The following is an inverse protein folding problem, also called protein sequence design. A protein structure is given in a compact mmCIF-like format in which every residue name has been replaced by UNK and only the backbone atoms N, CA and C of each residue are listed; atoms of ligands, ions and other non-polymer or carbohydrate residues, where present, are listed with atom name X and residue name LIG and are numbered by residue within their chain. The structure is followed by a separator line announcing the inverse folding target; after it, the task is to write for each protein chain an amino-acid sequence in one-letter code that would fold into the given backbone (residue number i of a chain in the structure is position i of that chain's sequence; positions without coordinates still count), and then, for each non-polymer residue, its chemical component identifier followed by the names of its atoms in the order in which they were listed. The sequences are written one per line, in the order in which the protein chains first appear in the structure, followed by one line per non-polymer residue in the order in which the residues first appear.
data_IF_564869117778
#
_entry.id   IF_564869117778
#
_cell.length_a   1.000
_cell.length_b   1.000
_cell.length_c   1.000
_cell.angle_alpha   90.00
_cell.angle_beta   90.00
_cell.angle_gamma   90.00
#
_symmetry.space_group_name_H-M   'P 1'
#
loop_
_entity.id
_entity.type
_entity.pdbx_description
1 polymer ?
#
# COMPACT_ATOMS: atom_id res chain seq x y z
N UNK A 1 -31.87 -25.99 -0.71
CA UNK A 1 -31.37 -24.38 -1.12
C UNK A 1 -30.63 -23.19 -0.31
N UNK A 2 -29.91 -23.02 0.37
CA UNK A 2 -29.36 -21.77 1.34
C UNK A 2 -29.36 -20.53 0.33
N UNK A 3 -30.32 -19.52 0.45
CA UNK A 3 -30.56 -18.62 -0.44
C UNK A 3 -29.07 -17.80 -0.55
N UNK A 4 -29.06 -17.14 -2.05
CA UNK A 4 -28.02 -16.57 -2.07
C UNK A 4 -27.88 -15.39 -0.98
N UNK A 5 -26.46 -15.30 -0.81
CA UNK A 5 -26.58 -14.20 0.52
C UNK A 5 -26.06 -13.13 0.10
N UNK A 6 -26.79 -12.19 0.50
CA UNK A 6 -26.49 -10.82 0.24
C UNK A 6 -25.25 -10.01 -0.58
N UNK A 7 -25.66 -9.95 -1.71
CA UNK A 7 -24.30 -8.84 -2.70
C UNK A 7 -23.93 -8.64 -1.98
N UNK A 8 -21.85 -9.08 -2.08
CA UNK A 8 -21.05 -8.25 -1.28
C UNK A 8 -20.42 -7.21 -2.23
N UNK A 9 -20.61 -6.01 -1.57
CA UNK A 9 -20.21 -4.63 -2.23
C UNK A 9 -19.23 -4.66 -2.80
N UNK A 10 -18.58 -3.95 -4.20
CA UNK A 10 -17.34 -3.93 -4.69
C UNK A 10 -16.53 -2.56 -3.51
N UNK A 11 -15.18 -2.78 -3.21
CA UNK A 11 -14.33 -1.94 -2.13
C UNK A 11 -14.05 -0.89 -3.32
N UNK A 12 -14.10 -0.75 -4.66
CA UNK A 12 -13.63 0.08 -5.61
C UNK A 12 -14.69 0.03 -6.64
N UNK A 13 -15.32 0.88 -6.62
CA UNK A 13 -16.13 0.89 -8.32
C UNK A 13 -15.83 2.62 -9.13
N UNK A 14 -15.59 1.96 -10.38
CA UNK A 14 -15.17 3.42 -11.08
C UNK A 14 -16.19 3.13 -12.36
N UNK A 15 -16.71 4.24 -12.20
CA UNK A 15 -17.63 4.30 -13.56
C UNK A 15 -17.59 5.63 -14.85
N UNK A 16 -17.22 4.41 -16.08
CA UNK A 16 -16.90 6.03 -17.00
C UNK A 16 -16.48 7.50 -16.81
N UNK A 17 -15.17 6.96 -15.84
CA UNK A 17 -14.71 8.04 -15.25
C UNK A 17 -13.71 8.61 -16.02
N UNK A 18 -13.26 10.33 -16.03
CA UNK A 18 -12.54 10.40 -16.96
C UNK A 18 -11.44 11.08 -15.89
N UNK A 19 -10.03 11.09 -15.41
CA UNK A 19 -9.17 11.54 -14.58
C UNK A 19 -8.41 12.62 -14.79
N UNK A 20 -8.19 13.33 -13.86
CA UNK A 20 -6.90 14.32 -14.34
C UNK A 20 -5.98 14.39 -12.68
N UNK A 21 -4.64 15.31 -13.01
CA UNK A 21 -3.86 15.17 -12.17
C UNK A 21 -4.04 16.87 -11.24
N UNK A 22 -4.86 17.85 -11.93
CA UNK A 22 -4.97 18.96 -11.93
C UNK A 22 -7.19 19.06 -12.49
N UNK A 23 -7.70 20.15 -11.39
CA UNK A 23 -8.91 20.26 -12.07
C UNK A 23 -8.79 20.52 -13.45
N UNK A 24 -9.75 20.16 -14.15
CA UNK A 24 -10.06 20.44 -15.43
C UNK A 24 -10.15 22.08 -16.02
N UNK A 25 -10.83 22.77 -15.09
CA UNK A 25 -10.72 24.46 -15.19
C UNK A 25 -9.17 24.82 -14.95
N UNK A 26 -8.12 24.33 -14.55
CA UNK A 26 -6.72 24.91 -14.62
C UNK A 26 -6.58 25.49 -15.92
N UNK A 27 -5.69 26.28 -16.02
CA UNK A 27 -5.09 27.21 -17.02
C UNK A 27 -3.40 26.99 -17.03
N UNK A 28 -3.00 26.53 -17.85
CA UNK A 28 -2.94 25.73 -18.87
C UNK A 28 -4.26 24.29 -18.72
N UNK A 29 -5.16 24.41 -19.97
CA UNK A 29 -6.27 22.94 -19.36
C UNK A 29 -5.29 21.83 -19.42
N UNK A 30 -5.85 21.21 -17.97
CA UNK A 30 -5.00 19.88 -17.85
C UNK A 30 -5.24 18.71 -19.25
N UNK A 31 -4.75 17.95 -19.62
CA UNK A 31 -4.93 16.58 -20.30
C UNK A 31 -5.49 15.17 -19.41
N UNK A 32 -6.19 14.65 -19.86
CA UNK A 32 -7.03 13.92 -19.06
C UNK A 32 -6.16 12.59 -19.16
N UNK A 33 -5.78 12.53 -17.96
CA UNK A 33 -5.03 11.03 -17.76
C UNK A 33 -5.56 9.53 -18.29
N UNK A 34 -6.93 9.25 -17.99
CA UNK A 34 -7.83 8.16 -18.49
C UNK A 34 -9.23 9.05 -19.03
N UNK A 35 -9.51 8.88 -19.76
CA UNK A 35 -10.66 8.85 -20.32
C UNK A 35 -11.63 7.81 -20.03
N UNK A 36 -13.12 7.68 -19.84
CA UNK A 36 -13.71 6.68 -19.68
C UNK A 36 -13.59 5.65 -18.70
N UNK A 37 -12.84 5.71 -18.05
CA UNK A 37 -12.46 4.67 -17.45
C UNK A 37 -13.53 3.73 -16.63
N UNK A 38 -13.52 2.36 -16.67
CA UNK A 38 -14.10 1.25 -16.32
C UNK A 38 -13.77 0.39 -15.17
N UNK A 39 -13.81 0.18 -14.04
CA UNK A 39 -13.34 -0.70 -13.25
C UNK A 39 -14.27 -1.20 -11.83
N UNK A 40 -13.92 -2.11 -11.80
CA UNK A 40 -14.40 -2.83 -10.48
C UNK A 40 -13.74 -4.10 -9.63
N UNK A 41 -13.32 -3.51 -8.47
CA UNK A 41 -12.56 -4.72 -7.41
C UNK A 41 -13.49 -4.85 -6.78
N UNK A 42 -14.23 -6.44 -6.76
CA UNK A 42 -15.06 -6.97 -5.66
C UNK A 42 -14.52 -6.67 -4.29
N UNK A 43 -15.81 -6.87 -3.12
CA UNK A 43 -15.21 -6.94 -2.17
C UNK A 43 -15.73 -8.39 -1.51
N UNK A 44 -15.00 -8.54 -0.95
CA UNK A 44 -15.26 -10.29 0.18
C UNK A 44 -15.08 -11.24 -0.88
N UNK A 45 -14.39 -11.35 -1.81
CA UNK A 45 -14.49 -13.19 -2.51
C UNK A 45 -14.71 -13.80 -1.45
N UNK A 46 -15.25 -15.06 -2.18
CA UNK A 46 -14.56 -16.41 -0.70
C UNK A 46 -13.48 -17.25 -0.98
N UNK A 47 -12.92 -16.60 -2.08
CA UNK A 47 -11.47 -17.20 -2.26
C UNK A 47 -9.96 -15.77 -2.55
N UNK A 48 -9.05 -15.95 -1.82
CA UNK A 48 -8.77 -14.68 -2.24
C UNK A 48 -7.83 -14.04 -3.67
N UNK A 49 -8.51 -12.89 -3.52
CA UNK A 49 -7.68 -12.46 -5.26
C UNK A 49 -6.87 -11.10 -5.14
N UNK A 50 -5.60 -11.36 -5.96
CA UNK A 50 -4.64 -10.89 -5.75
C UNK A 50 -4.88 -10.32 -7.78
N UNK A 51 -4.39 -9.15 -8.10
CA UNK A 51 -4.47 -8.48 -9.10
C UNK A 51 -3.52 -7.82 -9.71
N UNK A 52 -3.12 -8.42 -10.50
CA UNK A 52 -1.91 -7.93 -11.17
C UNK A 52 -2.45 -6.88 -13.11
N UNK A 53 -1.81 -5.34 -12.51
CA UNK A 53 -1.59 -4.09 -13.90
C UNK A 53 -0.44 -4.37 -14.32
N UNK A 54 -0.92 -4.86 -16.02
CA UNK A 54 0.23 -4.83 -16.92
C UNK A 54 0.65 -4.22 -17.68
N UNK A 55 1.31 -3.61 -18.24
CA UNK A 55 1.77 -2.93 -19.57
C UNK A 55 3.05 -2.22 -19.92
N UNK A 56 3.60 -1.53 -20.61
CA UNK A 56 4.84 -1.13 -21.13
C UNK A 56 5.23 0.15 -20.15
N UNK A 57 6.74 0.36 -19.78
CA UNK A 57 7.00 1.40 -19.18
C UNK A 57 6.58 2.75 -19.53
N UNK A 58 6.21 3.54 -18.67
CA UNK A 58 5.20 4.76 -18.81
C UNK A 58 4.21 4.61 -19.90
N UNK A 59 3.13 3.31 -19.06
CA UNK A 59 1.75 2.95 -19.61
C UNK A 59 0.89 3.85 -18.53
N UNK A 60 0.64 4.50 -17.53
CA UNK A 60 0.56 5.03 -16.77
C UNK A 60 0.04 3.78 -15.08
N UNK A 61 0.13 2.91 -15.31
CA UNK A 61 0.44 1.75 -14.13
C UNK A 61 0.22 2.39 -12.78
N UNK A 62 1.42 2.82 -12.36
CA UNK A 62 1.42 3.57 -11.47
C UNK A 62 0.19 4.82 -11.20
N UNK A 63 -0.08 5.69 -12.57
CA UNK A 63 -0.99 6.31 -12.10
C UNK A 63 -2.73 5.77 -12.26
N UNK A 64 -2.49 4.97 -12.69
CA UNK A 64 -3.98 3.17 -12.38
C UNK A 64 -4.16 3.26 -10.85
N UNK A 65 -2.88 3.07 -10.22
CA UNK A 65 -2.79 2.96 -8.99
C UNK A 65 -2.87 3.87 -7.57
N UNK A 66 -2.63 5.06 -8.64
CA UNK A 66 -3.32 6.80 -7.67
C UNK A 66 -4.83 6.80 -7.93
N UNK A 67 -5.40 6.41 -8.90
CA UNK A 67 -6.76 6.25 -9.54
C UNK A 67 -7.49 5.86 -8.19
N UNK A 68 -6.92 4.14 -8.21
CA UNK A 68 -7.75 3.66 -7.26
C UNK A 68 -7.27 4.03 -5.34
N UNK A 69 -6.07 4.48 -5.18
CA UNK A 69 -5.75 5.24 -3.98
C UNK A 69 -6.85 6.66 -3.85
N UNK A 70 -7.50 6.85 -4.93
CA UNK A 70 -8.22 8.44 -4.61
C UNK A 70 -7.29 9.73 -4.74
N UNK A 71 -6.17 9.55 -5.54
CA UNK A 71 -5.69 11.08 -5.09
C UNK A 71 -5.62 11.65 -6.53
N UNK A 72 -6.29 10.90 -7.59
CA UNK A 72 -6.69 11.90 -8.67
C UNK A 72 -8.10 12.44 -8.80
N UNK A 73 -8.06 13.66 -9.24
CA UNK A 73 -10.03 14.03 -9.67
C UNK A 73 -10.27 13.12 -10.51
N UNK A 74 -11.39 12.95 -10.44
CA UNK A 74 -12.59 12.16 -11.31
C UNK A 74 -13.37 13.67 -11.97
N UNK A 75 -13.70 13.04 -13.31
CA UNK A 75 -15.23 14.08 -13.49
C UNK A 75 -15.96 12.78 -14.25
N UNK A 76 -17.26 12.39 -14.20
CA UNK A 76 -17.93 13.52 -13.23
C UNK A 76 -17.09 13.16 -11.68
N UNK A 77 -17.55 13.75 -10.70
CA UNK A 77 -17.35 13.62 -9.40
C UNK A 77 -17.66 12.10 -8.42
N UNK A 78 -18.81 11.60 -8.78
CA UNK A 78 -19.67 10.92 -8.62
C UNK A 78 -18.92 9.16 -9.53
N UNK A 79 -18.19 8.88 -10.34
CA UNK A 79 -17.40 8.44 -11.00
C UNK A 79 -16.67 7.42 -10.97
N UNK A 80 -16.03 8.13 -9.60
CA UNK A 80 -15.38 6.87 -8.47
C UNK A 80 -15.99 6.90 -7.15
N UNK A 81 -16.74 5.86 -6.64
CA UNK A 81 -16.64 5.26 -5.22
C UNK A 81 -16.24 4.19 -5.00
N UNK A 82 -16.19 4.14 -3.24
CA UNK A 82 -15.82 3.13 -2.24
C UNK A 82 -17.07 2.69 -1.75
N UNK A 83 -18.23 1.60 -2.48
CA UNK A 83 -19.35 1.05 -1.67
C UNK A 83 -19.07 0.17 -0.30
N UNK A 84 -17.58 -0.90 -0.50
CA UNK A 84 -17.86 -1.48 0.65
C UNK A 84 -17.12 -0.51 1.91
N UNK A 85 -16.62 0.65 2.22
CA UNK A 85 -16.23 1.19 2.57
C UNK A 85 -17.72 2.52 3.43
N UNK A 86 -18.32 2.00 4.38
CA UNK A 86 -19.58 2.22 4.88
C UNK A 86 -19.32 3.23 5.77
N UNK A 87 -18.83 4.35 5.38
CA UNK A 87 -18.79 6.01 5.56
C UNK A 87 -17.00 6.30 5.86
N UNK A 88 -16.72 4.97 6.06
CA UNK A 88 -14.84 4.69 6.29
C UNK A 88 -13.88 6.06 4.99
N UNK A 89 -12.86 6.23 5.83
CA UNK A 89 -11.93 7.46 5.00
C UNK A 89 -11.58 6.22 3.90
N UNK A 90 -11.37 6.66 2.43
CA UNK A 90 -11.27 5.67 1.40
C UNK A 90 -9.07 5.59 1.95
N UNK A 91 -8.30 6.79 2.20
CA UNK A 91 -7.12 6.65 2.47
C UNK A 91 -6.54 5.18 3.79
N UNK A 92 -7.67 5.15 4.82
CA UNK A 92 -7.59 3.72 5.56
C UNK A 92 -7.81 2.18 4.72
N UNK A 93 -8.57 2.41 4.18
CA UNK A 93 -8.91 1.06 3.68
C UNK A 93 -8.39 0.55 2.23
N UNK A 94 -7.58 1.96 1.43
CA UNK A 94 -6.90 1.69 0.55
C UNK A 94 -5.45 2.13 1.14
N UNK A 95 -4.28 0.83 1.22
CA UNK A 95 -3.25 1.30 1.45
C UNK A 95 -1.87 1.38 0.18
N UNK A 96 -1.16 2.29 -0.10
CA UNK A 96 -0.21 2.10 -1.41
C UNK A 96 0.97 2.02 -0.48
N UNK A 97 1.75 1.27 -1.33
CA UNK A 97 2.95 0.91 -1.09
C UNK A 97 3.94 1.10 -2.35
N UNK A 98 4.66 2.22 -2.30
CA UNK A 98 5.36 2.32 -4.09
C UNK A 98 6.71 2.23 -3.54
N UNK A 99 8.07 1.60 -4.50
CA UNK A 99 9.20 1.13 -4.33
C UNK A 99 9.93 1.50 -5.41
N UNK A 100 9.35 2.68 -5.92
CA UNK A 100 10.16 4.02 -6.96
C UNK A 100 11.26 4.68 -6.54
N UNK A 101 12.10 5.15 -6.57
CA UNK A 101 13.38 5.58 -5.87
C UNK A 101 12.79 7.23 -5.99
N UNK A 102 11.21 7.73 -5.29
CA UNK A 102 10.88 8.84 -5.77
C UNK A 102 12.20 9.63 -4.14
N UNK A 103 12.52 11.02 -4.52
CA UNK A 103 13.08 11.75 -3.52
C UNK A 103 12.29 12.42 -2.61
N UNK A 104 11.58 11.79 -1.74
CA UNK A 104 10.31 12.35 -0.58
C UNK A 104 9.48 11.10 -0.04
N UNK A 105 9.99 9.49 -0.05
CA UNK A 105 9.72 8.54 0.77
C UNK A 105 10.89 9.44 2.26
N UNK A 106 9.96 10.12 3.19
CA UNK A 106 11.11 10.76 4.44
C UNK A 106 11.72 9.59 4.91
N UNK A 107 11.24 8.06 5.06
CA UNK A 107 11.62 7.75 5.68
C UNK A 107 13.13 6.68 4.60
N UNK A 108 12.93 6.74 3.45
CA UNK A 108 13.88 5.73 2.77
C UNK A 108 14.87 6.71 2.29
N UNK A 109 14.64 8.25 2.14
CA UNK A 109 15.93 8.56 1.51
C UNK A 109 16.63 9.28 3.33
N UNK A 110 15.71 9.65 4.53
CA UNK A 110 16.32 9.60 5.74
C UNK A 110 17.06 8.44 6.29
N UNK A 111 16.63 7.19 5.79
CA UNK A 111 17.60 5.68 6.01
C UNK A 111 19.16 5.60 4.76
N UNK A 112 18.80 5.93 3.87
CA UNK A 112 19.83 5.85 2.80
C UNK A 112 21.18 7.33 3.15
N UNK A 113 20.82 8.10 3.65
CA UNK A 113 21.24 9.51 3.88
C UNK A 113 22.32 9.28 5.08
N UNK A 114 21.73 8.21 6.21
CA UNK A 114 22.07 8.12 7.34
C UNK A 114 22.86 6.70 7.22
N UNK A 115 22.83 6.03 6.32
CA UNK A 115 24.02 4.96 6.14
C UNK A 115 25.57 5.34 5.72
N UNK A 116 25.30 6.60 5.15
CA UNK A 116 26.71 7.55 4.98
C UNK A 116 26.99 8.47 5.56
N UNK A 117 26.34 8.77 6.78
CA UNK A 117 26.34 9.91 8.32
C UNK A 117 26.94 8.35 9.52
N UNK A 118 28.17 7.79 9.20
CA UNK A 118 28.36 7.13 11.08
C UNK A 118 27.18 6.88 11.97
N UNK A 119 27.01 5.58 12.13
CA UNK A 119 26.38 4.67 13.22
C UNK A 119 26.15 5.32 14.31
N UNK A 120 25.00 6.38 14.29
CA UNK A 120 24.99 6.94 15.41
C UNK A 120 23.60 6.22 16.48
N UNK A 121 23.54 6.37 17.97
CA UNK A 121 22.90 5.40 19.02
C UNK A 121 21.65 6.40 18.47
N UNK A 122 20.50 6.50 17.99
CA UNK A 122 19.76 7.08 17.65
C UNK A 122 18.96 6.78 16.73
N UNK A 123 19.31 5.35 16.07
CA UNK A 123 17.93 4.98 14.82
C UNK A 123 16.69 4.10 15.64
N UNK A 124 16.10 4.53 15.49
CA UNK A 124 14.86 3.64 15.56
C UNK A 124 14.55 2.34 15.99
N UNK A 125 13.95 1.32 16.26
CA UNK A 125 13.93 0.15 15.91
C UNK A 125 12.92 -0.14 15.18
N UNK A 126 13.09 -1.48 14.87
CA UNK A 126 12.25 -2.07 13.43
C UNK A 126 10.44 -1.88 13.96
N UNK A 127 10.39 -2.36 15.39
CA UNK A 127 9.00 -2.19 16.07
C UNK A 127 8.60 -0.56 15.84
N UNK A 128 9.37 0.46 16.21
CA UNK A 128 8.81 1.82 16.56
C UNK A 128 8.71 2.55 14.93
N UNK A 129 9.12 1.85 13.86
CA UNK A 129 9.30 2.17 12.46
C UNK A 129 8.08 1.64 12.34
N UNK A 130 7.52 0.34 12.51
CA UNK A 130 6.06 -0.33 11.78
C UNK A 130 5.14 -0.02 13.29
N UNK A 131 5.25 0.86 14.09
CA UNK A 131 4.73 1.43 15.25
C UNK A 131 4.13 2.68 14.55
N UNK A 132 4.50 3.62 13.70
CA UNK A 132 5.07 4.79 13.15
C UNK A 132 5.73 5.82 14.68
N UNK A 133 6.13 5.18 15.02
CA UNK A 133 6.92 6.03 16.19
C UNK A 133 8.30 6.86 15.90
N UNK A 134 8.63 6.93 14.74
CA UNK A 134 9.52 7.87 14.12
C UNK A 134 9.53 9.28 13.93
N UNK A 135 7.90 10.00 14.41
CA UNK A 135 8.54 11.77 14.07
C UNK A 135 8.27 12.29 15.34
N UNK A 136 8.23 13.69 15.83
CA UNK A 136 8.54 14.28 16.81
C UNK A 136 7.32 14.51 17.45
N UNK A 137 6.25 14.04 16.86
CA UNK A 137 4.95 14.12 17.54
C UNK A 137 4.05 12.62 16.84
N UNK A 138 4.55 11.44 17.41
CA UNK A 138 3.90 10.46 17.07
C UNK A 138 2.81 10.40 16.73
N UNK A 139 1.88 10.77 15.98
CA UNK A 139 0.50 10.14 15.88
C UNK A 139 0.42 8.87 17.17
N UNK A 140 -0.42 8.48 17.75
CA UNK A 140 -0.96 7.99 18.62
C UNK A 140 -2.12 7.42 17.32
N UNK A 141 -1.39 6.34 16.96
CA UNK A 141 -2.53 5.42 15.86
C UNK A 141 -2.64 4.81 17.06
N UNK A 142 -4.11 5.10 16.98
CA UNK A 142 -4.95 3.71 18.42
C UNK A 142 -4.32 2.45 18.61
N UNK A 143 -4.83 1.83 19.74
CA UNK A 143 -4.84 0.62 20.11
C UNK A 143 -3.05 -0.10 19.90
N UNK A 144 -2.14 -0.51 20.43
CA UNK A 144 -0.72 -1.08 20.52
C UNK A 144 -1.73 -2.63 20.40
N UNK A 145 -1.90 -3.06 19.01
CA UNK A 145 -2.16 -4.47 19.08
C UNK A 145 -0.83 -5.12 18.87
N UNK A 146 -0.12 -5.43 19.83
CA UNK A 146 0.58 -6.11 19.84
C UNK A 146 0.41 -7.22 19.25
N UNK A 147 -0.64 -7.95 19.31
CA UNK A 147 -1.15 -9.17 18.98
C UNK A 147 -1.03 -8.98 17.04
N UNK A 148 -1.49 -8.04 16.50
CA UNK A 148 -1.59 -7.83 15.03
C UNK A 148 -0.04 -7.99 14.58
N UNK A 149 0.92 -6.81 15.34
CA UNK A 149 1.94 -6.67 15.21
C UNK A 149 3.00 -7.94 14.97
N UNK A 150 2.86 -8.66 16.33
CA UNK A 150 3.81 -10.06 16.04
C UNK A 150 3.29 -10.85 15.02
N UNK A 151 1.80 -11.09 15.13
CA UNK A 151 1.51 -11.58 13.41
C UNK A 151 2.24 -11.59 12.42
N UNK A 152 2.26 -9.94 12.09
CA UNK A 152 1.99 -9.49 10.37
C UNK A 152 3.98 -9.37 10.36
N UNK A 153 4.44 -9.19 11.66
CA UNK A 153 6.14 -9.62 11.87
C UNK A 153 6.36 -11.13 11.49
N UNK A 154 5.55 -11.89 12.29
CA UNK A 154 5.62 -13.25 11.65
C UNK A 154 5.72 -13.69 10.29
N UNK A 155 4.48 -13.52 9.69
CA UNK A 155 3.85 -13.39 8.66
C UNK A 155 5.14 -13.15 7.59
N UNK A 156 5.42 -11.71 7.45
CA UNK A 156 6.77 -11.72 7.10
C UNK A 156 7.88 -11.62 7.13
N UNK A 157 8.34 -12.63 8.04
CA UNK A 157 9.90 -12.74 8.79
C UNK A 157 10.30 -11.76 9.18
N UNK A 158 10.02 -11.04 10.07
CA UNK A 158 10.48 -9.75 10.55
C UNK A 158 10.43 -10.03 12.17
N UNK A 159 10.42 -10.97 12.84
CA UNK A 159 10.16 -11.15 14.41
C UNK A 159 10.72 -11.17 14.94
N UNK A 160 12.20 -11.79 14.32
CA UNK A 160 13.48 -11.93 15.21
C UNK A 160 14.48 -9.93 15.00
N UNK A 161 13.78 -9.59 13.74
CA UNK A 161 14.55 -7.84 13.46
C UNK A 161 13.36 -6.99 14.42
N UNK A 162 12.83 -6.97 14.97
CA UNK A 162 11.62 -6.15 15.53
C UNK A 162 12.66 -4.92 16.75
N UNK A 163 13.76 -5.34 17.33
CA UNK A 163 14.41 -4.87 18.24
C UNK A 163 15.50 -4.30 17.25
N UNK A 164 16.04 -4.62 15.83
CA UNK A 164 17.44 -4.11 15.61
C UNK A 164 16.89 -2.89 14.81
N UNK A 165 18.02 -1.84 14.84
CA UNK A 165 18.16 -0.66 14.33
C UNK A 165 17.18 -0.99 12.62
N UNK A 166 15.87 -0.07 12.45
CA UNK A 166 15.62 -0.09 10.88
C UNK A 166 16.74 -0.21 9.75
N UNK A 167 17.85 0.88 10.07
CA UNK A 167 18.89 1.10 9.26
C UNK A 167 19.96 -0.05 8.77
N UNK A 168 19.65 -1.18 9.89
CA UNK A 168 20.20 -2.35 9.51
C UNK A 168 19.61 -3.70 8.78
N UNK A 169 17.89 -3.31 7.96
CA UNK A 169 17.69 -4.34 7.35
C UNK A 169 18.38 -4.23 5.55
N UNK A 170 18.38 -5.53 5.59
CA UNK A 170 18.96 -5.46 3.52
C UNK A 170 17.38 -5.17 3.21
N UNK A 171 17.77 -4.72 2.09
CA UNK A 171 16.91 -4.00 0.77
C UNK A 171 15.20 -5.17 0.95
N UNK A 172 15.74 -6.24 1.08
CA UNK A 172 14.52 -7.31 1.12
C UNK A 172 13.66 -7.29 2.38
N UNK A 173 14.74 -6.93 3.59
CA UNK A 173 13.86 -6.84 4.85
C UNK A 173 13.57 -5.57 4.82
N UNK A 174 13.94 -4.46 4.34
CA UNK A 174 13.14 -3.29 4.23
C UNK A 174 11.65 -2.88 3.52
N UNK A 175 12.38 -3.67 2.62
CA UNK A 175 10.93 -3.74 1.40
C UNK A 175 9.47 -4.41 2.31
N UNK A 176 9.92 -5.81 2.86
CA UNK A 176 8.87 -6.33 3.95
C UNK A 176 8.52 -5.76 4.97
N UNK A 177 9.30 -4.82 5.66
CA UNK A 177 8.95 -3.92 6.81
C UNK A 177 7.99 -2.76 5.96
N UNK A 178 7.88 -2.31 4.96
CA UNK A 178 7.39 -0.96 4.57
C UNK A 178 5.83 -1.86 3.99
N UNK A 179 6.23 -3.23 3.63
CA UNK A 179 4.40 -4.35 3.45
C UNK A 179 3.96 -4.18 5.04
N UNK A 180 4.69 -4.40 5.66
CA UNK A 180 4.05 -4.67 7.15
C UNK A 180 3.65 -3.80 7.89
N UNK A 181 4.33 -2.07 7.62
CA UNK A 181 3.86 -0.98 8.12
C UNK A 181 2.25 -0.63 7.52
N UNK A 182 1.97 -1.21 6.24
CA UNK A 182 0.85 -0.98 5.64
C UNK A 182 -0.38 -2.29 5.49
N UNK A 183 0.25 -3.35 6.25
CA UNK A 183 -0.88 -4.21 6.77
C UNK A 183 -1.02 -3.78 8.38
N UNK A 184 -0.39 -3.27 8.89
CA UNK A 184 -0.86 -2.69 10.16
C UNK A 184 -1.76 -1.79 10.60
N UNK A 185 -2.44 -1.02 9.57
CA UNK A 185 -3.28 -0.18 9.38
C UNK A 185 -4.84 -0.53 8.53
N UNK A 186 -4.67 -2.30 8.72
CA UNK A 186 -5.74 -2.96 8.73
C UNK A 186 -6.72 -2.62 7.01
N UNK A 187 -5.64 -2.44 6.04
CA UNK A 187 -6.25 -2.48 4.85
C UNK A 187 -7.13 -3.48 4.33
N UNK A 188 -8.16 -2.69 3.57
CA UNK A 188 -9.24 -3.55 2.71
C UNK A 188 -8.45 -4.04 1.00
N UNK A 189 -7.54 -2.85 0.90
CA UNK A 189 -7.18 -3.05 -0.02
C UNK A 189 -5.37 -2.73 0.03
N UNK A 190 -4.40 -3.56 -0.38
CA UNK A 190 -3.28 -2.67 -0.63
C UNK A 190 -2.60 -2.90 -2.23
N UNK A 191 -2.43 -1.68 -2.39
CA UNK A 191 -1.77 -1.90 -3.68
C UNK A 191 -0.14 -1.39 -3.48
N UNK A 192 0.83 -2.60 -4.28
CA UNK A 192 2.15 -2.88 -4.64
C UNK A 192 2.33 -2.32 -6.13
N UNK A 193 3.18 -0.79 -5.60
CA UNK A 193 3.48 -0.37 -7.11
C UNK A 193 5.03 -1.47 -7.01
N UNK A 194 5.32 -1.78 -7.70
CA UNK A 194 6.75 -1.59 -8.45
C UNK A 194 7.21 -2.93 -6.82
N UNK A 195 6.69 -4.11 -6.91
CA UNK A 195 7.17 -4.67 -5.80
C UNK A 195 8.38 -5.81 -5.58
N UNK A 196 8.63 -5.51 -6.68
CA UNK A 196 9.99 -6.24 -6.97
C UNK A 196 11.28 -5.78 -8.06
N UNK A 197 11.05 -4.54 -8.52
CA UNK A 197 12.09 -3.65 -8.94
C UNK A 197 13.60 -3.45 -7.95
N UNK A 198 14.38 -3.93 -8.38
CA UNK A 198 15.41 -3.93 -7.69
C UNK A 198 16.05 -4.56 -6.79
N UNK A 199 15.17 -5.56 -6.86
CA UNK A 199 15.44 -7.15 -6.15
C UNK A 199 16.39 -7.94 -7.18
N UNK A 200 17.55 -8.96 -6.20
CA UNK A 200 17.75 -9.96 -6.96
C UNK A 200 16.85 -10.80 -6.57
N UNK A 201 17.51 -12.29 -7.66
CA UNK A 201 16.46 -13.04 -7.61
C UNK A 201 15.94 -14.04 -6.50
N UNK A 202 16.76 -14.20 -6.01
CA UNK A 202 17.06 -14.79 -4.50
C UNK A 202 15.80 -14.23 -3.57
N UNK A 203 16.23 -12.62 -3.66
CA UNK A 203 15.04 -12.19 -2.86
C UNK A 203 13.54 -12.12 -3.59
N UNK A 204 13.36 -11.96 -4.75
CA UNK A 204 12.23 -12.64 -5.57
C UNK A 204 11.42 -13.58 -5.17
N UNK A 205 12.63 -14.72 -5.03
CA UNK A 205 11.87 -15.68 -4.84
C UNK A 205 11.36 -15.97 -3.23
N UNK A 206 12.06 -15.32 -2.55
CA UNK A 206 11.55 -14.91 -0.95
C UNK A 206 10.10 -13.92 -0.38
N UNK A 207 9.86 -13.23 -1.59
CA UNK A 207 9.26 -12.16 -1.30
C UNK A 207 7.75 -13.04 -1.75
N UNK A 208 7.48 -13.42 -3.28
CA UNK A 208 6.76 -13.89 -3.68
C UNK A 208 6.09 -14.67 -3.37
N UNK A 209 6.12 -16.02 -2.10
CA UNK A 209 5.71 -16.57 -1.86
C UNK A 209 4.90 -16.11 -0.67
N UNK A 210 5.18 -15.13 0.33
CA UNK A 210 4.80 -14.38 1.72
C UNK A 210 3.90 -13.72 0.88
N UNK A 211 3.53 -12.50 -0.30
CA UNK A 211 2.67 -12.20 -0.61
C UNK A 211 1.15 -12.67 -1.30
N UNK A 212 1.51 -13.86 -1.62
CA UNK A 212 0.67 -14.99 -1.92
C UNK A 212 -0.07 -15.59 -0.54
N UNK A 213 0.31 -15.65 0.39
CA UNK A 213 0.29 -16.24 1.59
C UNK A 213 -0.84 -14.62 2.35
N UNK A 214 -0.33 -13.99 2.45
CA UNK A 214 -0.99 -12.93 2.89
C UNK A 214 -2.24 -12.54 1.97
N UNK A 215 -2.54 -12.75 1.14
CA UNK A 215 -3.94 -12.52 0.10
C UNK A 215 -4.91 -14.14 0.37
N UNK A 216 -3.90 -15.21 0.90
CA UNK A 216 -5.04 -16.11 1.03
C UNK A 216 -5.45 -15.71 2.56
N UNK A 217 -4.43 -15.13 3.42
CA UNK A 217 -5.30 -15.26 4.99
C UNK A 217 -5.87 -13.97 5.02
N UNK A 218 -6.67 -13.39 3.47
CA UNK A 218 -7.41 -12.10 3.22
C UNK A 218 -7.17 -10.89 4.49
N UNK A 219 -6.12 -10.60 4.87
CA UNK A 219 -5.80 -9.22 5.65
C UNK A 219 -6.21 -9.22 6.99
N UNK A 220 -5.81 -8.75 8.13
CA UNK A 220 -5.62 -8.89 9.06
C UNK A 220 -7.30 -9.35 9.78
N UNK A 221 -7.18 -10.47 10.39
CA UNK A 221 -8.53 -10.48 11.13
C UNK A 221 -7.68 -9.76 12.50
#
# INVERSE_FOLDING_TARGET
MPPPGPPRLPVIRIANGTFYRQHPSAQPAPRPLFSGLSLELPGGSAAAQHWCVVGPSLSGKTTLLQVLRGRLLCSPPTARSFPGLAGGVPERAVRYVGFDAEPGATTTTYLSARYESRREATDFSLRDFLLGKTGLNPLRTGGEDEAVLGRVAADLKLDRLLDLPAAFLSNGQGRRARIARALLARPRVLLLDEPFMGLDPATVAGLSPLLRTLCRTGSPT
#
